data_IF_252074808305
#
_entry.id   IF_252074808305
#
_cell.length_a   1.000
_cell.length_b   1.000
_cell.length_c   1.000
_cell.angle_alpha   90.00
_cell.angle_beta   90.00
_cell.angle_gamma   90.00
#
_symmetry.space_group_name_H-M   'P 1'
#
loop_
_entity.id
_entity.type
_entity.pdbx_description
1 polymer ?
#
# COMPACT_ATOMS: atom_id res chain seq x y z
N UNK A 1 12.89 -25.93 -16.33
CA UNK A 1 11.82 -25.47 -15.75
C UNK A 1 12.06 -23.72 -16.60
N UNK A 2 10.52 -23.69 -17.26
CA UNK A 2 10.42 -22.11 -17.72
C UNK A 2 10.21 -21.24 -16.48
N UNK A 3 11.34 -19.96 -16.49
CA UNK A 3 11.13 -19.08 -15.69
C UNK A 3 9.55 -18.62 -16.38
N UNK A 4 9.00 -18.32 -15.10
CA UNK A 4 7.47 -17.58 -15.73
C UNK A 4 7.53 -16.27 -15.14
N UNK A 5 7.86 -15.31 -15.95
CA UNK A 5 7.14 -13.61 -15.40
C UNK A 5 6.18 -13.19 -14.79
N UNK A 6 6.41 -12.92 -13.81
CA UNK A 6 5.38 -12.60 -12.19
C UNK A 6 5.50 -10.86 -12.47
N UNK A 7 6.20 -9.70 -12.53
CA UNK A 7 6.24 -8.72 -12.71
C UNK A 7 4.87 -8.07 -13.50
N UNK A 8 4.25 -7.04 -12.68
CA UNK A 8 2.91 -6.32 -12.69
C UNK A 8 3.31 -5.52 -12.21
N UNK A 9 2.22 -4.55 -12.50
CA UNK A 9 1.86 -2.87 -12.72
C UNK A 9 0.60 -2.76 -11.89
N UNK A 10 0.90 -2.36 -10.69
CA UNK A 10 -0.61 -2.24 -9.67
C UNK A 10 -0.44 -0.90 -9.13
N UNK A 11 -1.45 -0.81 -8.52
CA UNK A 11 -1.87 0.02 -7.65
C UNK A 11 -1.92 0.11 -6.34
N UNK A 12 -1.39 1.34 -5.40
CA UNK A 12 -1.54 1.14 -3.97
C UNK A 12 -2.14 2.79 -3.58
N UNK A 13 -3.12 2.55 -2.65
CA UNK A 13 -3.99 3.86 -2.25
C UNK A 13 -3.19 4.15 -0.82
N UNK A 14 -2.94 5.11 -1.11
CA UNK A 14 -2.82 5.47 0.65
C UNK A 14 -3.26 7.49 1.02
N UNK A 15 -3.04 7.92 2.38
CA UNK A 15 -2.84 8.99 2.30
C UNK A 15 -2.01 9.87 1.52
N UNK A 16 -2.61 11.66 1.25
CA UNK A 16 -1.49 12.10 1.34
C UNK A 16 -0.12 12.33 2.23
N UNK A 17 -0.04 12.32 3.37
CA UNK A 17 0.65 12.06 4.19
C UNK A 17 1.63 10.87 4.00
N UNK A 18 1.11 9.85 3.92
CA UNK A 18 2.28 8.71 3.77
C UNK A 18 2.16 8.67 1.92
N UNK A 19 2.12 8.93 1.27
CA UNK A 19 2.63 9.28 0.03
C UNK A 19 4.01 10.13 -0.04
N UNK A 20 3.94 11.06 0.98
CA UNK A 20 5.00 11.99 1.46
C UNK A 20 6.06 11.18 1.80
N UNK A 21 6.04 10.58 2.74
CA UNK A 21 7.04 9.58 3.58
C UNK A 21 7.47 8.29 2.21
N UNK A 22 6.71 7.65 1.63
CA UNK A 22 6.44 6.47 -0.02
C UNK A 22 7.94 7.24 -0.68
N UNK A 23 7.36 8.58 -1.02
CA UNK A 23 7.93 9.38 -2.27
C UNK A 23 9.68 9.05 -1.64
N UNK A 24 9.91 9.31 -0.20
CA UNK A 24 11.31 9.89 -0.10
C UNK A 24 12.13 8.93 0.54
N UNK A 25 11.23 7.50 1.34
CA UNK A 25 11.94 6.31 2.11
C UNK A 25 11.56 5.17 1.26
N UNK A 26 10.66 5.06 0.40
CA UNK A 26 10.00 3.99 0.03
C UNK A 26 8.72 3.39 0.18
N UNK A 27 8.55 2.29 -0.02
CA UNK A 27 7.68 1.01 0.26
C UNK A 27 8.36 0.46 2.30
N UNK A 28 8.06 1.08 2.92
CA UNK A 28 8.43 0.65 4.49
C UNK A 28 7.55 -0.30 5.18
N UNK A 29 8.32 -1.12 5.18
CA UNK A 29 7.63 -2.34 5.70
C UNK A 29 7.19 -2.40 7.61
N UNK A 30 7.86 -1.40 8.23
CA UNK A 30 7.32 -0.77 9.45
C UNK A 30 6.02 0.35 9.20
N UNK A 31 5.88 0.89 8.42
CA UNK A 31 4.29 1.33 8.13
C UNK A 31 3.42 0.39 7.96
N UNK A 32 3.71 -1.36 7.90
CA UNK A 32 2.53 -2.42 7.32
C UNK A 32 1.50 -2.31 8.81
N UNK A 33 0.23 -1.91 8.54
CA UNK A 33 -0.64 -2.59 9.06
C UNK A 33 -2.28 -1.22 9.08
N UNK A 34 -1.64 -0.22 8.44
CA UNK A 34 -2.77 0.95 8.55
C UNK A 34 -4.18 0.63 7.60
N UNK A 35 -4.37 -0.37 6.85
CA UNK A 35 -4.86 -0.40 6.23
C UNK A 35 -5.31 -2.41 6.20
N UNK A 36 -4.89 -2.79 6.93
CA UNK A 36 -5.15 -4.35 7.68
C UNK A 36 -3.76 -5.34 7.25
N UNK A 37 -4.03 -6.22 8.45
CA UNK A 37 -2.80 -7.70 7.82
C UNK A 37 -3.40 -8.48 7.84
N UNK A 38 -4.58 -8.99 6.93
CA UNK A 38 -5.14 -10.06 6.23
C UNK A 38 -4.32 -11.54 6.08
N UNK A 39 -3.36 -10.97 5.20
CA UNK A 39 -1.58 -11.22 4.95
C UNK A 39 -0.70 -11.08 5.50
N UNK A 40 -0.90 -10.88 6.52
CA UNK A 40 0.61 -10.28 7.52
C UNK A 40 1.17 -9.05 7.38
N UNK A 41 1.97 -8.68 7.55
CA UNK A 41 2.64 -7.47 8.03
C UNK A 41 3.64 -7.36 6.45
N UNK A 42 2.67 -6.46 5.63
CA UNK A 42 3.23 -6.26 4.33
C UNK A 42 2.51 -4.41 3.90
N UNK A 43 3.12 -4.32 3.11
CA UNK A 43 2.59 -3.70 1.74
C UNK A 43 1.77 -4.20 0.90
N UNK A 44 0.39 -3.68 0.44
CA UNK A 44 -0.58 -3.91 -0.41
C UNK A 44 -0.56 -3.75 -1.71
N UNK A 45 -0.78 -4.16 -2.29
CA UNK A 45 -1.10 -3.43 -3.95
C UNK A 45 -2.39 -4.11 -4.54
N UNK A 46 -2.95 -3.58 -5.52
CA UNK A 46 -4.52 -4.08 -6.54
C UNK A 46 -3.66 -4.14 -7.60
N UNK A 47 -4.44 -4.57 -8.65
CA UNK A 47 -4.75 -4.27 -9.70
C UNK A 47 -5.53 -3.79 -10.46
N UNK A 48 -6.92 -3.47 -9.77
CA UNK A 48 -7.80 -2.43 -9.87
C UNK A 48 -7.79 -0.74 -8.88
N UNK A 49 -7.67 0.44 -9.76
CA UNK A 49 -7.44 0.93 -8.97
C UNK A 49 -8.66 2.28 -8.42
N UNK A 50 -9.88 1.36 -8.61
CA UNK A 50 -10.88 2.05 -7.74
C UNK A 50 -10.81 1.47 -6.21
N UNK A 51 -10.44 0.14 -6.32
CA UNK A 51 -10.49 -0.50 -5.14
C UNK A 51 -9.11 0.10 -4.12
N UNK A 52 -7.71 0.22 -4.89
CA UNK A 52 -7.07 1.20 -4.19
C UNK A 52 -7.15 2.69 -4.06
N UNK A 53 -8.04 3.27 -4.43
CA UNK A 53 -8.79 4.68 -4.36
C UNK A 53 -9.90 4.66 -3.46
N UNK A 54 -9.99 3.66 -2.92
CA UNK A 54 -10.72 3.41 -1.42
C UNK A 54 -9.57 3.70 -0.29
N UNK A 55 -8.81 3.48 -0.60
CA UNK A 55 -7.38 3.43 0.64
C UNK A 55 -6.83 5.10 0.55
N UNK A 56 -7.43 5.88 0.02
CA UNK A 56 -6.42 7.49 -0.50
C UNK A 56 -7.15 7.83 0.78
N UNK A 57 -7.93 7.87 1.74
CA UNK A 57 -8.70 9.02 2.54
C UNK A 57 -7.80 8.67 4.15
N UNK A 58 -7.50 9.33 5.10
CA UNK A 58 -6.81 8.94 6.11
C UNK A 58 -7.84 8.49 7.35
N UNK A 59 -7.27 7.70 7.82
CA UNK A 59 -7.93 7.06 8.64
C UNK A 59 -8.08 8.32 10.01
N UNK A 60 -9.07 8.31 10.60
CA UNK A 60 -9.50 9.35 11.40
C UNK A 60 -9.34 9.15 12.86
N UNK A 61 -8.31 8.22 12.59
CA UNK A 61 -7.56 7.47 14.21
C UNK A 61 -6.08 7.37 14.17
N UNK A 62 -4.92 8.99 13.21
CA UNK A 62 -3.70 8.69 13.32
C UNK A 62 -3.63 9.70 14.01
N UNK A 63 -4.50 10.26 15.47
CA UNK A 63 -3.86 11.41 16.17
C UNK A 63 -3.21 10.41 17.46
N UNK A 64 -2.05 10.70 17.43
CA UNK A 64 -0.99 9.29 18.27
C UNK A 64 0.27 10.53 18.11
#
# INVERSE_FOLDING_TARGET
>A
MKEVDTEKRLYHGCPEQAANAIIVEGFNRSYAGEHGTLYGFGVYFSSDAAYSHGYTKSNANDER
#
